data_IF_665302041901
#
_entry.id   IF_665302041901
#
_cell.length_a   1.000
_cell.length_b   1.000
_cell.length_c   1.000
_cell.angle_alpha   90.00
_cell.angle_beta   90.00
_cell.angle_gamma   90.00
#
_symmetry.space_group_name_H-M   'P 1'
#
loop_
_entity.id
_entity.type
_entity.pdbx_description
1 polymer ?
#
# COMPACT_ATOMS: atom_id res chain seq x y z
N UNK A 1 -52.76 -3.38 -37.53
CA UNK A 1 -52.12 -3.85 -35.74
C UNK A 1 -51.27 -4.93 -35.87
N UNK A 2 -50.55 -4.85 -36.08
CA UNK A 2 -49.50 -6.42 -35.79
C UNK A 2 -48.88 -6.37 -34.39
N UNK A 3 -48.94 -7.10 -33.47
CA UNK A 3 -48.40 -7.27 -32.06
C UNK A 3 -46.78 -7.66 -32.27
N UNK A 4 -46.51 -6.64 -32.22
CA UNK A 4 -45.35 -6.94 -32.03
C UNK A 4 -44.55 -7.90 -30.35
N UNK A 5 -43.97 -8.98 -30.51
CA UNK A 5 -43.14 -9.81 -30.06
C UNK A 5 -42.25 -8.53 -29.56
N UNK A 6 -42.23 -8.63 -27.99
CA UNK A 6 -40.98 -8.01 -26.94
C UNK A 6 -40.10 -9.37 -26.91
N UNK A 7 -39.30 -9.41 -27.67
CA UNK A 7 -37.86 -10.09 -27.10
C UNK A 7 -37.39 -9.72 -25.80
N UNK A 8 -37.62 -10.33 -24.39
CA UNK A 8 -37.09 -10.15 -23.49
C UNK A 8 -35.61 -10.42 -23.52
N UNK A 9 -34.55 -9.49 -23.41
CA UNK A 9 -33.13 -9.34 -23.51
C UNK A 9 -33.16 -9.88 -21.75
N UNK A 10 -32.61 -11.13 -21.74
CA UNK A 10 -32.36 -11.75 -20.76
C UNK A 10 -31.13 -10.92 -19.78
N UNK A 11 -31.52 -10.77 -18.23
CA UNK A 11 -30.62 -10.39 -17.59
C UNK A 11 -30.26 -10.69 -16.57
N UNK A 12 -28.54 -11.92 -17.34
CA UNK A 12 -28.25 -12.82 -16.87
C UNK A 12 -26.87 -12.39 -17.86
N UNK A 13 -26.13 -11.72 -16.52
CA UNK A 13 -24.76 -12.10 -16.43
C UNK A 13 -23.82 -10.66 -15.49
N UNK A 14 -24.69 -10.38 -14.57
CA UNK A 14 -23.60 -9.65 -13.37
C UNK A 14 -23.37 -11.31 -12.46
N UNK A 15 -21.99 -12.17 -12.54
CA UNK A 15 -21.63 -12.72 -11.86
C UNK A 15 -20.94 -12.24 -10.67
N UNK A 16 -21.56 -12.05 -9.60
CA UNK A 16 -20.86 -11.87 -8.43
C UNK A 16 -19.72 -12.78 -8.35
N UNK A 17 -18.45 -11.90 -8.79
CA UNK A 17 -17.15 -12.78 -8.45
C UNK A 17 -17.20 -12.69 -6.85
N UNK A 18 -17.04 -13.70 -6.24
CA UNK A 18 -16.77 -14.32 -5.41
C UNK A 18 -15.63 -13.42 -4.42
N UNK A 19 -15.64 -12.92 -3.24
CA UNK A 19 -14.71 -11.63 -2.78
C UNK A 19 -13.25 -12.90 -2.83
N UNK A 20 -12.31 -11.72 -2.89
CA UNK A 20 -11.18 -12.87 -2.69
C UNK A 20 -10.58 -12.81 -1.09
N UNK A 21 -10.74 -13.77 -0.55
CA UNK A 21 -10.38 -14.28 0.84
C UNK A 21 -9.14 -14.33 0.99
N UNK A 22 -8.49 -13.51 1.71
CA UNK A 22 -6.74 -13.71 1.96
C UNK A 22 -6.59 -14.81 3.82
N UNK A 23 -6.26 -16.23 2.94
CA UNK A 23 -6.13 -16.92 3.82
C UNK A 23 -4.72 -16.87 4.70
N UNK A 24 -4.59 -16.53 6.13
CA UNK A 24 -3.36 -15.81 6.90
C UNK A 24 -2.40 -17.43 6.87
N UNK A 25 -2.92 -18.68 6.63
CA UNK A 25 -2.26 -19.98 6.28
C UNK A 25 -1.81 -20.38 5.37
N UNK A 26 -1.86 -19.39 4.09
CA UNK A 26 -1.67 -19.72 2.67
C UNK A 26 -0.23 -18.68 2.51
N UNK A 27 -0.04 -17.78 3.33
CA UNK A 27 0.81 -16.95 3.59
C UNK A 27 2.26 -17.24 3.79
N UNK A 28 3.32 -17.46 2.64
CA UNK A 28 4.34 -17.99 3.36
C UNK A 28 4.95 -17.27 4.22
N UNK A 29 5.79 -18.51 4.68
CA UNK A 29 6.26 -17.59 5.98
C UNK A 29 7.53 -18.31 6.51
N UNK A 30 8.27 -17.98 7.34
CA UNK A 30 10.12 -17.94 7.29
C UNK A 30 10.81 -17.04 7.27
N UNK A 31 11.87 -17.09 8.12
CA UNK A 31 12.72 -15.77 8.04
C UNK A 31 13.64 -15.72 6.55
N UNK A 32 13.89 -16.94 5.58
CA UNK A 32 14.66 -17.40 4.47
C UNK A 32 13.72 -18.38 3.73
N UNK A 33 13.13 -17.11 2.50
CA UNK A 33 12.52 -18.01 1.33
C UNK A 33 12.92 -17.69 -0.09
N UNK A 34 13.07 -18.83 -0.98
CA UNK A 34 13.32 -18.12 -2.06
C UNK A 34 12.20 -18.97 -3.13
N UNK A 35 11.32 -18.22 -3.73
CA UNK A 35 9.80 -18.89 -4.87
C UNK A 35 10.79 -19.50 -6.16
N UNK A 36 10.79 -21.09 -6.35
CA UNK A 36 11.60 -21.52 -7.28
C UNK A 36 10.95 -21.40 -8.42
N UNK A 37 9.74 -20.68 -8.35
CA UNK A 37 8.71 -20.86 -9.48
C UNK A 37 8.72 -19.09 -10.15
N UNK A 38 9.31 -18.73 -9.65
CA UNK A 38 9.28 -17.18 -10.01
C UNK A 38 10.30 -16.55 -11.37
N UNK A 39 10.16 -15.63 -12.31
CA UNK A 39 10.85 -15.26 -13.61
C UNK A 39 11.82 -15.29 -13.14
N UNK A 40 13.06 -15.32 -11.93
CA UNK A 40 14.23 -15.20 -11.42
C UNK A 40 14.67 -16.31 -11.96
N UNK A 41 14.41 -17.39 -11.14
CA UNK A 41 14.87 -19.01 -11.04
C UNK A 41 14.12 -19.23 -12.68
N UNK A 42 13.39 -19.53 -13.10
CA UNK A 42 13.02 -20.22 -14.55
C UNK A 42 13.86 -19.11 -15.76
N UNK A 43 14.05 -17.76 -15.47
CA UNK A 43 14.80 -17.29 -16.69
C UNK A 43 16.60 -16.62 -16.22
N UNK A 44 16.60 -16.81 -15.11
CA UNK A 44 18.12 -16.30 -14.94
C UNK A 44 18.95 -18.18 -14.19
N UNK A 45 19.93 -18.00 -14.39
CA UNK A 45 20.87 -19.22 -13.83
C UNK A 45 21.49 -18.47 -12.91
N UNK A 46 21.00 -17.98 -11.29
CA UNK A 46 21.82 -17.00 -10.41
C UNK A 46 21.51 -17.37 -8.90
N UNK A 47 22.09 -17.21 -8.36
CA UNK A 47 21.50 -16.73 -6.55
C UNK A 47 21.59 -15.47 -6.83
N UNK A 48 20.49 -15.18 -5.15
CA UNK A 48 20.36 -13.82 -5.17
C UNK A 48 21.51 -13.56 -4.28
N UNK A 49 22.45 -11.87 -4.61
CA UNK A 49 23.19 -11.73 -4.25
C UNK A 49 23.39 -11.75 -2.03
N UNK A 50 24.48 -11.81 -2.06
CA UNK A 50 24.89 -12.45 -0.51
C UNK A 50 24.39 -10.62 0.69
N UNK A 51 23.98 -10.78 1.59
CA UNK A 51 23.28 -9.60 2.40
C UNK A 51 24.72 -8.41 2.47
N UNK A 52 26.16 -9.04 2.61
CA UNK A 52 27.09 -8.18 2.22
C UNK A 52 27.37 -7.90 1.11
N UNK A 53 27.13 -8.49 -0.02
CA UNK A 53 27.36 -7.69 -1.26
C UNK A 53 26.10 -6.82 -1.55
N UNK A 54 24.94 -6.90 -1.23
CA UNK A 54 24.06 -5.92 -1.35
C UNK A 54 24.69 -4.65 0.12
N UNK A 55 24.42 -4.58 0.81
CA UNK A 55 25.53 -3.56 1.26
C UNK A 55 26.68 -2.82 1.36
N UNK A 56 27.49 -3.92 0.64
CA UNK A 56 28.54 -3.18 -0.18
C UNK A 56 28.71 -2.37 -1.68
N UNK A 57 27.40 -2.88 -2.10
CA UNK A 57 27.02 -2.41 -3.35
C UNK A 57 25.94 -0.55 -3.07
N UNK A 58 25.34 -1.36 -1.67
CA UNK A 58 24.63 0.33 -0.86
C UNK A 58 25.45 1.44 -0.94
N UNK A 59 26.58 0.98 0.12
CA UNK A 59 27.39 2.45 0.31
C UNK A 59 28.10 3.07 -1.13
N UNK A 60 28.54 2.44 -1.88
CA UNK A 60 29.04 2.53 -3.21
C UNK A 60 28.06 3.19 -3.94
N UNK A 61 26.87 3.09 -3.85
CA UNK A 61 25.71 3.98 -4.36
C UNK A 61 25.04 4.95 -3.80
N UNK A 62 25.15 4.95 -2.63
CA UNK A 62 24.38 5.90 -1.71
C UNK A 62 25.40 6.51 -0.74
N UNK A 63 26.11 6.41 -0.67
CA UNK A 63 27.00 7.32 0.45
C UNK A 63 26.51 6.91 2.05
N UNK A 64 26.05 8.02 2.68
CA UNK A 64 25.78 8.26 3.70
C UNK A 64 24.11 7.57 3.87
N UNK A 65 23.79 8.07 2.95
CA UNK A 65 22.38 7.30 2.71
C UNK A 65 22.09 5.85 3.11
N UNK A 66 23.33 5.08 2.63
CA UNK A 66 23.40 3.30 2.77
C UNK A 66 23.15 3.29 4.66
N UNK A 67 22.92 4.28 5.35
CA UNK A 67 23.17 4.29 7.12
C UNK A 67 21.75 4.24 7.75
N UNK A 68 20.80 4.56 6.79
CA UNK A 68 19.54 4.38 7.30
C UNK A 68 18.93 3.05 7.63
N UNK A 69 17.98 3.24 8.88
CA UNK A 69 16.88 2.21 9.07
C UNK A 69 15.98 1.39 7.71
N UNK A 70 15.86 2.38 6.92
CA UNK A 70 15.50 2.36 5.75
C UNK A 70 16.40 2.66 4.25
N UNK A 71 17.52 2.23 3.78
CA UNK A 71 18.59 2.66 3.24
C UNK A 71 17.72 2.43 1.66
N UNK A 72 17.94 3.55 0.41
CA UNK A 72 17.71 3.04 -0.96
C UNK A 72 17.52 1.48 -1.63
N UNK A 73 16.48 1.84 -2.13
CA UNK A 73 16.76 0.17 -2.51
C UNK A 73 17.99 0.20 -3.55
N UNK A 74 18.38 -1.47 -3.78
CA UNK A 74 19.65 -1.33 -4.50
C UNK A 74 19.49 -2.63 -5.96
N UNK A 75 19.89 -1.55 -6.54
CA UNK A 75 19.19 -2.21 -7.78
C UNK A 75 20.64 -3.08 -8.40
N UNK A 76 20.61 -4.58 -9.18
CA UNK A 76 20.84 -5.59 -9.82
C UNK A 76 20.53 -5.27 -10.95
N UNK A 77 20.69 -4.49 -12.35
CA UNK A 77 20.53 -4.59 -13.66
C UNK A 77 20.48 -5.71 -14.03
N UNK A 78 22.10 -6.11 -14.19
CA UNK A 78 22.59 -8.17 -14.58
C UNK A 78 21.55 -8.56 -14.10
N UNK A 79 21.10 -8.87 -12.81
CA UNK A 79 20.04 -10.03 -12.42
C UNK A 79 18.95 -9.50 -12.91
N UNK A 80 18.33 -8.03 -13.37
CA UNK A 80 17.06 -8.14 -13.60
C UNK A 80 16.37 -7.85 -11.74
N UNK A 81 16.87 -7.48 -11.27
CA UNK A 81 16.59 -7.89 -9.78
C UNK A 81 16.65 -5.84 -8.88
N UNK A 82 15.88 -6.16 -7.82
CA UNK A 82 16.67 -4.65 -7.16
C UNK A 82 15.87 -5.78 -5.45
N UNK A 83 16.73 -4.96 -4.72
CA UNK A 83 16.65 -5.44 -3.26
C UNK A 83 16.32 -4.26 -2.48
N UNK A 84 15.09 -4.39 -1.97
CA UNK A 84 14.81 -3.72 -0.77
C UNK A 84 15.29 -4.26 0.69
N UNK A 85 15.98 -3.59 1.89
CA UNK A 85 16.58 -4.22 2.85
C UNK A 85 16.81 -2.80 3.79
N UNK A 86 16.66 -3.65 5.32
CA UNK A 86 16.78 -2.55 6.09
C UNK A 86 16.06 -3.11 7.62
N UNK A 87 16.79 -2.26 8.59
CA UNK A 87 16.35 -2.68 9.75
C UNK A 87 14.42 -2.64 10.14
N UNK A 88 13.97 -1.55 9.31
CA UNK A 88 12.57 -1.48 9.09
C UNK A 88 11.84 -2.35 8.32
N UNK A 89 12.16 -3.19 7.34
CA UNK A 89 11.74 -3.76 6.36
C UNK A 89 11.50 -5.02 7.20
N UNK A 90 10.12 -5.59 6.63
CA UNK A 90 9.41 -6.20 6.90
C UNK A 90 8.87 -7.45 6.49
N UNK A 91 9.12 -8.39 6.34
CA UNK A 91 8.70 -10.09 5.83
C UNK A 91 7.16 -9.52 5.45
N UNK A 92 6.36 -9.08 6.01
CA UNK A 92 4.71 -8.44 5.79
C UNK A 92 4.51 -7.79 4.74
N UNK A 93 5.75 -7.02 4.11
CA UNK A 93 5.85 -6.53 3.06
C UNK A 93 5.92 -7.17 1.75
N UNK A 94 6.96 -8.27 2.04
CA UNK A 94 7.16 -9.69 1.01
C UNK A 94 6.30 -10.35 1.07
N UNK A 95 5.34 -10.90 2.16
CA UNK A 95 4.48 -11.66 2.08
C UNK A 95 2.72 -10.67 1.03
N UNK A 96 2.78 -9.25 1.66
CA UNK A 96 1.85 -8.85 0.39
C UNK A 96 1.95 -8.80 -0.80
N UNK A 97 3.40 -8.53 -1.12
CA UNK A 97 3.52 -8.41 -2.98
C UNK A 97 3.50 -10.03 -2.95
N UNK A 98 3.91 -10.99 -2.86
CA UNK A 98 3.41 -12.12 -3.04
C UNK A 98 1.97 -12.75 -3.15
N UNK A 99 1.80 -11.78 -2.27
CA UNK A 99 0.03 -12.31 -2.51
C UNK A 99 -0.51 -11.50 -3.52
N UNK A 100 -0.52 -10.19 -3.48
CA UNK A 100 -1.28 -9.28 -4.90
C UNK A 100 0.02 -10.31 -6.37
N UNK A 101 0.87 -10.69 -6.16
CA UNK A 101 1.63 -11.41 -7.59
C UNK A 101 0.62 -12.97 -7.86
N UNK A 102 0.21 -12.96 -6.93
CA UNK A 102 -0.24 -14.47 -7.19
C UNK A 102 -2.07 -14.44 -7.20
N UNK A 103 -2.61 -13.66 -6.89
CA UNK A 103 -3.77 -13.48 -6.73
C UNK A 103 -4.69 -12.25 -7.60
N UNK A 104 -3.45 -11.16 -7.59
CA UNK A 104 -4.34 -10.61 -8.67
C UNK A 104 -3.23 -9.42 -9.57
N UNK A 105 -2.41 -10.07 -9.92
CA UNK A 105 -1.44 -9.55 -10.70
C UNK A 105 -2.27 -8.98 -11.98
N UNK A 106 -2.88 -9.76 -12.41
CA UNK A 106 -3.75 -9.04 -13.63
C UNK A 106 -4.54 -7.94 -13.82
N UNK A 107 -4.67 -7.64 -12.30
CA UNK A 107 -5.41 -5.83 -11.80
C UNK A 107 -4.97 -4.97 -11.32
N UNK A 108 -3.91 -5.59 -10.55
CA UNK A 108 -2.52 -4.94 -9.36
C UNK A 108 -1.33 -4.79 -9.88
N UNK A 109 -1.10 -4.48 -10.98
CA UNK A 109 0.45 -4.88 -11.38
C UNK A 109 1.48 -4.14 -9.84
N UNK A 110 2.32 -5.30 -9.80
CA UNK A 110 3.45 -5.19 -8.64
C UNK A 110 4.74 -5.63 -9.20
N UNK A 111 5.63 -5.26 -8.09
CA UNK A 111 7.13 -6.07 -8.85
C UNK A 111 6.69 -7.72 -7.93
N UNK A 112 7.39 -8.89 -9.07
CA UNK A 112 7.10 -10.26 -8.62
C UNK A 112 8.27 -10.36 -7.49
N UNK A 113 7.77 -10.92 -6.20
CA UNK A 113 8.63 -11.32 -5.11
C UNK A 113 9.57 -12.50 -5.46
N UNK A 114 10.61 -12.32 -5.43
CA UNK A 114 11.79 -13.66 -5.93
C UNK A 114 11.80 -14.56 -4.39
N UNK A 115 11.46 -14.12 -3.36
CA UNK A 115 12.17 -14.18 -2.12
C UNK A 115 12.43 -13.19 -1.20
N UNK A 116 12.17 -13.64 0.37
CA UNK A 116 12.92 -12.79 1.00
C UNK A 116 14.35 -13.32 2.09
N UNK A 117 14.78 -13.03 3.03
CA UNK A 117 16.18 -13.36 3.84
C UNK A 117 16.54 -12.64 5.20
N UNK A 118 16.51 -12.98 5.70
CA UNK A 118 16.75 -12.21 7.39
C UNK A 118 17.60 -12.28 7.35
N UNK A 119 18.68 -11.18 7.96
CA UNK A 119 20.57 -10.79 8.39
C UNK A 119 20.28 -10.26 9.29
N UNK A 120 20.86 -11.10 10.75
CA UNK A 120 20.46 -10.05 12.06
C UNK A 120 19.47 -9.66 12.39
N UNK A 121 19.34 -7.98 12.15
CA UNK A 121 18.40 -7.52 12.36
C UNK A 121 17.80 -7.03 11.18
N UNK A 122 18.51 -7.15 10.09
CA UNK A 122 17.51 -6.84 8.89
C UNK A 122 16.96 -8.34 8.10
N UNK A 123 15.97 -7.18 7.35
CA UNK A 123 15.08 -7.43 6.28
C UNK A 123 15.42 -7.38 5.01
N UNK A 124 15.69 -8.88 4.08
CA UNK A 124 15.98 -8.32 2.44
C UNK A 124 14.98 -8.93 1.78
N UNK A 125 14.36 -8.20 1.16
CA UNK A 125 13.50 -8.40 -0.08
C UNK A 125 13.97 -8.44 -1.15
N UNK A 126 14.24 -9.43 -2.26
CA UNK A 126 14.49 -9.82 -3.42
C UNK A 126 13.15 -9.44 -4.14
N UNK A 127 13.32 -8.64 -5.24
CA UNK A 127 12.04 -8.35 -6.11
C UNK A 127 12.31 -7.82 -7.69
N UNK A 128 11.55 -8.35 -8.48
CA UNK A 128 11.55 -7.52 -9.68
C UNK A 128 12.43 -5.98 -9.69
N UNK A 129 13.45 -5.96 -10.67
CA UNK A 129 13.42 -4.25 -10.98
C UNK A 129 12.69 -4.65 -12.64
N UNK A 130 11.53 -3.40 -12.10
CA UNK A 130 11.10 -2.91 -13.03
C UNK A 130 11.26 -1.71 -13.83
N UNK A 131 11.22 -1.81 -14.88
CA UNK A 131 11.64 -0.58 -16.18
C UNK A 131 10.47 0.75 -16.27
N UNK A 132 10.52 1.44 -15.51
CA UNK A 132 9.55 2.70 -16.25
C UNK A 132 9.88 4.15 -15.35
N UNK A 133 8.83 4.92 -15.84
CA UNK A 133 9.06 6.27 -15.20
C UNK A 133 8.12 6.28 -13.88
N UNK A 134 8.33 7.17 -12.77
CA UNK A 134 7.43 7.59 -11.73
C UNK A 134 6.57 8.28 -12.01
N UNK A 135 5.55 8.21 -12.31
CA UNK A 135 4.36 9.24 -11.88
C UNK A 135 4.37 10.91 -11.72
N UNK A 136 5.60 10.36 -10.89
CA UNK A 136 5.56 12.10 -10.59
C UNK A 136 6.55 12.76 -11.27
N UNK A 137 7.39 11.83 -11.78
CA UNK A 137 8.69 12.95 -12.91
C UNK A 137 7.78 13.29 -13.80
N UNK A 138 6.88 12.14 -14.12
CA UNK A 138 5.67 12.43 -15.75
C UNK A 138 4.89 13.01 -15.66
N UNK A 139 4.23 13.21 -14.56
CA UNK A 139 3.07 14.02 -14.09
C UNK A 139 2.84 15.20 -14.81
N UNK A 140 4.01 16.23 -14.63
CA UNK A 140 3.69 17.58 -15.01
C UNK A 140 4.16 17.41 -16.74
N UNK A 141 4.79 16.54 -17.29
CA UNK A 141 4.76 16.34 -18.93
C UNK A 141 3.68 15.60 -19.61
N UNK A 142 2.58 15.16 -18.92
CA UNK A 142 1.32 14.57 -18.90
C UNK A 142 0.47 15.93 -19.46
N UNK A 143 -0.82 15.10 -20.76
CA UNK A 143 -1.93 15.94 -21.20
C UNK A 143 -2.97 15.78 -20.06
N UNK A 144 -4.03 16.26 -19.93
CA UNK A 144 -5.32 16.07 -19.78
C UNK A 144 -5.93 14.51 -19.37
N UNK A 145 -6.20 14.12 -20.86
CA UNK A 145 -6.43 12.92 -21.21
C UNK A 145 -5.60 11.93 -21.09
N UNK A 146 -4.32 11.99 -20.82
CA UNK A 146 -3.13 11.22 -20.41
C UNK A 146 -3.22 11.08 -18.86
N UNK A 147 -3.56 11.91 -18.12
CA UNK A 147 -3.95 12.24 -16.51
C UNK A 147 -5.34 11.14 -16.08
N UNK A 148 -6.21 11.72 -17.29
CA UNK A 148 -7.27 11.07 -16.99
C UNK A 148 -7.14 9.08 -16.97
N UNK A 149 -6.86 9.15 -18.00
CA UNK A 149 -6.71 7.66 -18.25
C UNK A 149 -5.66 6.67 -17.42
N UNK A 150 -4.38 7.61 -16.65
CA UNK A 150 -3.76 7.03 -15.82
C UNK A 150 -4.73 6.77 -14.46
N UNK A 151 -5.53 7.99 -13.93
CA UNK A 151 -6.46 7.93 -12.97
C UNK A 151 -7.03 6.90 -12.97
N UNK A 152 -7.73 6.10 -13.92
CA UNK A 152 -8.99 5.44 -14.39
C UNK A 152 -8.31 4.60 -14.16
N UNK A 153 -6.97 4.04 -14.70
CA UNK A 153 -6.11 2.76 -14.32
C UNK A 153 -5.70 2.51 -12.86
N UNK A 154 -5.18 3.68 -11.89
CA UNK A 154 -5.31 3.67 -10.77
C UNK A 154 -6.50 3.45 -10.04
N UNK A 155 -7.70 3.92 -10.20
CA UNK A 155 -9.29 3.50 -10.04
C UNK A 155 -9.23 1.91 -10.09
N UNK A 156 -9.09 1.15 -10.87
CA UNK A 156 -9.14 -0.08 -11.57
C UNK A 156 -8.29 -0.79 -10.59
N UNK A 157 -7.02 -0.56 -10.34
CA UNK A 157 -6.27 -1.19 -9.41
C UNK A 157 -6.91 -1.36 -8.05
N UNK A 158 -7.23 0.16 -7.10
CA UNK A 158 -7.74 0.63 -6.24
C UNK A 158 -9.07 -0.48 -5.97
N UNK A 159 -9.90 -0.43 -7.15
CA UNK A 159 -11.44 -1.23 -6.71
C UNK A 159 -11.32 -3.03 -6.54
N UNK A 160 -9.77 -3.35 -7.25
CA UNK A 160 -9.42 -4.76 -7.02
C UNK A 160 -8.29 -5.44 -5.63
N UNK A 161 -7.78 -4.40 -4.92
CA UNK A 161 -7.12 -4.88 -3.70
C UNK A 161 -8.69 -4.21 -2.90
N UNK A 162 -9.42 -3.64 -3.01
CA UNK A 162 -10.50 -3.65 -2.08
C UNK A 162 -11.47 -4.75 -1.81
N UNK A 163 -11.34 -5.17 -2.77
CA UNK A 163 -12.22 -6.26 -3.23
C UNK A 163 -11.76 -7.29 -1.86
N UNK A 164 -10.62 -7.68 -1.92
CA UNK A 164 -9.73 -8.47 -0.39
C UNK A 164 -11.15 -8.31 0.57
N UNK A 165 -10.97 -9.53 0.85
CA UNK A 165 -11.74 -9.99 2.54
C UNK A 165 -10.59 -11.00 3.26
N UNK A 166 -10.86 -10.14 4.62
CA UNK A 166 -10.21 -11.44 5.75
C UNK A 166 -11.20 -12.46 6.17
N UNK A 167 -10.32 -13.56 6.35
CA UNK A 167 -10.98 -15.15 6.27
C UNK A 167 -12.17 -15.09 7.47
N UNK A 168 -11.90 -14.34 8.82
CA UNK A 168 -12.98 -14.17 9.75
C UNK A 168 -13.27 -12.99 10.52
N UNK A 169 -14.64 -12.71 10.81
CA UNK A 169 -14.88 -11.27 11.63
C UNK A 169 -14.27 -11.65 13.14
N UNK A 170 -14.27 -11.34 14.42
CA UNK A 170 -13.60 -9.81 13.50
C UNK A 170 -12.78 -9.57 12.98
N UNK A 171 -12.98 -8.09 11.55
CA UNK A 171 -11.68 -7.89 11.16
C UNK A 171 -10.17 -7.40 11.95
N UNK A 172 -9.22 -8.14 12.04
CA UNK A 172 -8.46 -7.31 12.29
C UNK A 172 -7.34 -5.99 11.70
N UNK A 173 -7.19 -4.84 12.42
CA UNK A 173 -6.14 -3.75 11.81
C UNK A 173 -4.70 -4.31 11.65
N UNK A 174 -4.15 -4.09 10.52
CA UNK A 174 -2.76 -4.39 10.71
C UNK A 174 -2.16 -5.00 9.35
N UNK A 175 -1.02 -5.26 8.97
CA UNK A 175 -0.63 -6.57 7.56
C UNK A 175 -1.63 -6.97 7.41
N UNK A 176 -1.02 -7.55 5.96
CA UNK A 176 -2.03 -8.66 5.40
C UNK A 176 -1.61 -10.19 5.89
N UNK A 177 -1.12 -10.24 7.30
CA UNK A 177 -0.73 -11.86 7.50
C UNK A 177 -1.34 -11.45 9.47
N UNK A 178 -1.93 -10.61 9.78
CA UNK A 178 -2.20 -10.56 11.28
C UNK A 178 -1.09 -10.15 12.09
N UNK A 179 -0.18 -9.08 11.20
CA UNK A 179 1.04 -8.70 12.06
C UNK A 179 0.61 -6.91 11.96
N UNK A 180 1.17 -6.22 12.55
CA UNK A 180 1.29 -5.03 13.37
C UNK A 180 0.97 -3.99 12.01
N UNK A 181 0.54 -2.96 12.65
CA UNK A 181 0.61 -2.06 11.80
C UNK A 181 1.72 -1.08 11.26
N UNK A 182 2.09 -1.12 9.72
CA UNK A 182 3.33 -0.89 8.94
C UNK A 182 3.14 1.33 8.97
N UNK A 183 1.82 1.26 8.66
CA UNK A 183 2.16 3.09 8.76
C UNK A 183 2.84 3.42 9.36
N UNK A 184 3.29 4.79 9.11
CA UNK A 184 4.75 5.27 9.27
C UNK A 184 4.19 6.11 10.93
N UNK A 185 3.33 6.31 10.32
CA UNK A 185 2.38 7.70 11.30
C UNK A 185 2.52 7.59 12.92
N UNK A 186 2.26 5.84 12.93
CA UNK A 186 2.43 4.97 14.29
C UNK A 186 3.61 5.61 14.83
N UNK A 187 5.10 5.05 13.72
CA UNK A 187 6.53 5.38 14.39
C UNK A 187 6.34 6.36 14.76
N UNK A 188 6.40 7.50 13.69
CA UNK A 188 6.11 9.34 13.83
C UNK A 188 5.91 9.67 15.11
N UNK A 189 4.79 8.66 15.70
CA UNK A 189 4.13 9.16 16.72
C UNK A 189 5.10 8.41 18.03
N UNK A 190 6.41 7.98 17.45
CA UNK A 190 7.01 7.21 18.35
C UNK A 190 6.68 6.24 19.15
N UNK A 191 5.49 5.26 18.10
CA UNK A 191 5.30 3.78 18.35
C UNK A 191 5.72 3.14 17.19
N UNK A 192 7.06 2.38 17.25
CA UNK A 192 7.47 1.89 15.84
C UNK A 192 6.90 0.06 15.59
N UNK A 193 5.90 -0.43 16.81
CA UNK A 193 5.70 -1.67 16.81
C UNK A 193 4.14 -1.60 17.41
N UNK A 194 3.50 -1.36 16.96
CA UNK A 194 1.97 -1.00 17.01
C UNK A 194 1.27 -2.29 16.46
N UNK A 195 0.12 -3.14 17.38
CA UNK A 195 -0.80 -3.71 16.82
C UNK A 195 -0.45 -4.96 16.59
N UNK A 196 -1.04 -6.16 16.01
CA UNK A 196 -1.78 -5.90 15.29
C UNK A 196 -3.41 -5.75 16.41
N UNK A 197 -4.53 -4.94 15.61
CA UNK A 197 -5.67 -5.26 16.91
C UNK A 197 -6.58 -5.65 16.66
N UNK A 198 -7.52 -6.03 17.63
CA UNK A 198 -8.62 -7.33 17.03
C UNK A 198 -9.22 -6.68 16.36
N UNK A 199 -10.09 -5.68 16.72
CA UNK A 199 -11.19 -4.75 16.01
C UNK A 199 -10.84 -3.25 15.87
N UNK A 200 -11.80 -2.56 15.50
CA UNK A 200 -12.02 -1.12 14.56
C UNK A 200 -11.97 -0.74 16.28
N UNK A 201 -12.69 -0.79 17.06
CA UNK A 201 -12.93 -0.93 18.04
C UNK A 201 -11.19 -0.27 18.90
N UNK A 202 -10.76 -1.87 19.30
CA UNK A 202 -9.39 -1.76 19.84
C UNK A 202 -7.97 -0.50 19.16
N UNK A 203 -8.60 -0.55 17.71
CA UNK A 203 -7.66 0.59 16.93
C UNK A 203 -7.97 1.98 17.34
N UNK A 204 -9.43 2.17 17.17
CA UNK A 204 -9.48 3.75 17.22
C UNK A 204 -9.51 3.94 18.92
N UNK A 205 -9.38 3.29 20.02
CA UNK A 205 -9.44 3.43 20.98
C UNK A 205 -7.99 3.56 21.57
N UNK A 206 -7.12 2.87 20.49
CA UNK A 206 -5.57 3.48 20.68
C UNK A 206 -5.24 4.32 19.78
N UNK A 207 -5.54 4.86 18.96
CA UNK A 207 -5.14 5.98 18.28
C UNK A 207 -5.41 7.06 18.76
N UNK A 208 -6.90 7.31 19.44
CA UNK A 208 -7.54 8.16 20.02
C UNK A 208 -6.16 8.66 21.21
N UNK A 209 -5.69 7.92 21.61
CA UNK A 209 -4.72 7.66 23.03
C UNK A 209 -3.75 8.92 22.97
N UNK A 210 -3.54 9.05 21.40
CA UNK A 210 -2.38 10.13 20.92
C UNK A 210 -2.87 11.84 21.32
N UNK A 211 -4.07 11.71 20.94
CA UNK A 211 -4.20 12.93 21.62
C UNK A 211 -4.13 13.69 22.97
N UNK A 212 -4.11 12.77 23.93
CA UNK A 212 -3.85 12.74 25.31
C UNK A 212 -2.69 11.69 26.47
N UNK A 213 -2.31 11.55 25.70
CA UNK A 213 -0.59 10.83 25.79
C UNK A 213 -0.22 11.07 27.57
N UNK A 214 -0.08 12.17 27.09
CA UNK A 214 0.03 12.47 28.96
C UNK A 214 -0.51 12.64 29.78
N UNK A 215 -1.73 12.16 29.85
CA UNK A 215 -3.43 11.79 30.88
C UNK A 215 -3.76 11.01 31.21
N UNK A 216 -3.48 9.97 31.16
CA UNK A 216 -3.60 8.44 31.50
C UNK A 216 -4.88 8.42 31.87
N UNK A 217 -5.41 9.25 32.77
CA UNK A 217 -6.82 9.45 33.63
C UNK A 217 -8.01 9.74 32.53
N UNK A 218 -7.60 10.23 31.07
CA UNK A 218 -8.84 11.07 30.36
C UNK A 218 -9.25 9.64 29.37
N UNK A 219 -10.45 9.78 29.12
CA UNK A 219 -11.10 8.87 27.64
C UNK A 219 -11.22 9.72 26.68
N UNK A 220 -10.30 9.36 26.12
CA UNK A 220 -9.67 10.79 24.88
C UNK A 220 -11.40 10.60 23.96
N UNK A 221 -11.68 9.48 23.33
CA UNK A 221 -13.12 9.17 22.68
C UNK A 221 -14.36 9.88 22.98
N UNK A 222 -14.26 10.32 24.73
CA UNK A 222 -15.40 11.07 25.22
C UNK A 222 -15.48 12.21 25.56
N UNK A 223 -13.63 12.83 26.00
CA UNK A 223 -13.05 14.00 26.63
C UNK A 223 -13.06 14.91 25.20
N UNK A 224 -12.60 14.77 24.00
CA UNK A 224 -12.73 15.45 23.33
C UNK A 224 -13.35 15.15 21.77
N UNK A 225 -14.55 16.21 21.53
CA UNK A 225 -15.67 16.19 20.91
C UNK A 225 -15.05 15.93 19.31
N UNK A 226 -13.70 16.43 19.17
CA UNK A 226 -12.90 16.29 17.60
C UNK A 226 -12.54 14.94 17.46
N UNK A 227 -12.50 13.83 18.10
CA UNK A 227 -12.54 12.30 18.31
C UNK A 227 -14.11 11.95 18.01
N UNK A 228 -15.44 12.68 17.79
CA UNK A 228 -16.72 12.17 16.93
C UNK A 228 -17.08 10.96 15.97
N UNK A 229 -15.99 11.21 15.38
CA UNK A 229 -15.53 10.76 13.64
C UNK A 229 -14.46 9.43 13.74
N UNK A 230 -14.51 8.75 14.96
CA UNK A 230 -13.87 7.77 14.77
C UNK A 230 -15.15 6.45 15.34
N UNK A 231 -15.74 5.64 14.72
CA UNK A 231 -16.64 4.90 15.13
C UNK A 231 -16.53 3.64 14.79
N UNK A 232 -17.23 2.79 15.27
CA UNK A 232 -16.80 1.46 15.42
C UNK A 232 -17.69 0.72 14.35
N UNK A 233 -18.63 1.33 13.33
CA UNK A 233 -19.15 0.73 12.44
C UNK A 233 -18.41 0.83 11.16
N UNK A 234 -17.53 1.14 11.08
CA UNK A 234 -16.46 1.58 10.21
C UNK A 234 -16.02 0.48 9.11
N UNK A 235 -16.28 0.43 7.84
CA UNK A 235 -15.59 -0.62 7.61
C UNK A 235 -14.26 -1.18 7.39
N UNK A 236 -13.61 -2.43 7.52
CA UNK A 236 -12.51 -2.40 7.53
C UNK A 236 -11.69 -2.99 6.31
N UNK A 237 -10.88 -1.89 5.55
CA UNK A 237 -10.57 -2.49 3.95
C UNK A 237 -9.25 -2.53 4.09
N UNK A 238 -8.75 -3.44 2.52
CA UNK A 238 -7.12 -3.57 2.54
C UNK A 238 -6.72 -2.16 1.73
N UNK A 239 -5.93 -1.56 1.98
CA UNK A 239 -5.38 -0.35 1.83
C UNK A 239 -3.44 -0.61 1.41
N UNK A 240 -3.03 0.38 0.79
CA UNK A 240 -1.92 0.92 0.44
C UNK A 240 -1.41 1.67 1.16
N UNK A 241 -1.71 2.44 2.16
CA UNK A 241 -1.55 3.69 2.57
C UNK A 241 -0.44 4.42 2.36
N UNK A 242 -0.01 4.52 1.47
CA UNK A 242 1.39 5.57 0.84
C UNK A 242 1.30 5.74 -0.67
N UNK A 243 -0.32 5.63 -1.25
CA UNK A 243 -0.24 5.78 -2.32
C UNK A 243 -0.32 7.49 -3.07
N UNK A 244 1.08 7.62 -3.53
CA UNK A 244 1.76 8.70 -3.78
C UNK A 244 1.89 8.39 -4.89
N UNK A 245 2.15 10.10 -6.09
CA UNK A 245 3.18 9.43 -7.83
C UNK A 245 4.11 8.93 -7.71
N UNK A 246 5.19 8.82 -6.14
CA UNK A 246 6.70 8.26 -6.30
C UNK A 246 6.35 6.82 -6.63
N UNK A 247 5.46 6.08 -6.05
CA UNK A 247 4.97 4.70 -5.87
C UNK A 247 4.29 4.16 -7.11
N UNK A 248 3.75 5.22 -8.07
CA UNK A 248 3.75 4.14 -9.51
C UNK A 248 3.93 4.48 -10.33
N UNK A 249 4.69 3.50 -11.28
CA UNK A 249 5.43 3.50 -12.52
C UNK A 249 4.46 3.26 -13.52
N UNK A 250 5.12 3.97 -14.36
CA UNK A 250 4.16 4.22 -16.10
C UNK A 250 5.19 3.47 -17.06
N UNK A 251 4.46 3.19 -17.87
CA UNK A 251 5.63 2.89 -19.46
C UNK A 251 6.27 3.88 -19.61
N UNK A 252 7.75 3.35 -20.20
CA UNK A 252 8.20 4.38 -20.98
C UNK A 252 7.41 5.45 -21.66
N UNK A 253 7.59 6.71 -22.14
CA UNK A 253 7.01 7.85 -23.35
C UNK A 253 7.48 6.57 -25.03
N UNK A 254 6.38 6.18 -25.69
CA UNK A 254 6.64 5.40 -26.75
C UNK A 254 4.95 6.45 -27.48
N UNK A 255 6.25 7.20 -28.59
CA UNK A 255 4.88 7.90 -29.58
C UNK A 255 3.74 7.68 -30.00
N UNK A 256 2.61 8.12 -29.55
CA UNK A 256 1.47 7.85 -30.02
C UNK A 256 0.93 6.44 -28.89
N UNK A 257 1.44 5.92 -27.99
CA UNK A 257 0.92 4.78 -26.63
C UNK A 257 0.04 5.89 -25.66
N UNK A 258 -0.76 5.28 -25.38
CA UNK A 258 -0.95 5.96 -24.22
C UNK A 258 -0.93 5.18 -22.95
N UNK A 259 0.06 6.02 -21.96
CA UNK A 259 0.30 5.96 -20.69
C UNK A 259 -0.03 4.36 -19.57
N UNK A 260 0.82 3.68 -19.65
CA UNK A 260 0.06 2.76 -19.06
C UNK A 260 0.78 2.14 -17.51
N UNK A 261 -0.08 1.80 -16.30
CA UNK A 261 0.68 1.44 -15.15
C UNK A 261 1.38 0.33 -15.39
N UNK A 262 2.57 -0.25 -15.14
CA UNK A 262 3.30 -1.21 -15.03
C UNK A 262 3.73 -1.86 -13.70
N UNK A 263 3.20 -0.92 -12.20
CA UNK A 263 4.02 -1.10 -11.42
C UNK A 263 3.17 -0.77 -10.30
N UNK A 264 2.32 -0.84 -9.12
CA UNK A 264 2.33 -0.13 -8.04
C UNK A 264 3.69 -0.49 -7.06
N UNK A 265 3.95 0.17 -6.22
CA UNK A 265 5.33 0.20 -5.56
C UNK A 265 5.55 0.24 -4.15
N UNK A 266 6.52 -0.05 -3.34
CA UNK A 266 6.05 0.27 -1.94
C UNK A 266 5.13 -0.04 -1.03
N UNK A 267 4.74 -1.07 -0.97
CA UNK A 267 3.31 -1.77 -0.09
C UNK A 267 3.97 -1.88 1.40
N UNK A 268 4.81 -1.44 2.26
CA UNK A 268 5.24 -1.88 3.36
C UNK A 268 4.74 -1.23 4.22
N UNK A 269 3.61 -0.04 4.16
CA UNK A 269 2.49 0.44 4.85
C UNK A 269 1.28 -0.24 4.82
N UNK A 270 1.17 -0.92 3.83
CA UNK A 270 0.02 -1.88 3.42
C UNK A 270 -0.75 -2.98 4.60
N UNK A 271 -1.98 -2.57 4.66
CA UNK A 271 -2.40 -3.72 5.21
C UNK A 271 -4.29 -3.41 5.23
N UNK A 272 -4.78 -4.23 6.77
CA UNK A 272 -6.05 -3.53 6.80
C UNK A 272 -6.52 -2.70 7.50
N UNK A 273 -6.88 -1.22 7.00
CA UNK A 273 -7.31 -0.49 7.61
C UNK A 273 -8.70 -0.15 7.71
N UNK A 274 -9.23 1.28 8.50
CA UNK A 274 -10.72 1.68 8.56
C UNK A 274 -10.90 2.05 7.48
N UNK A 275 -11.90 1.90 6.62
CA UNK A 275 -12.56 3.27 5.13
C UNK A 275 -12.12 4.32 5.43
N UNK A 276 -11.74 4.87 4.72
CA UNK A 276 -11.13 6.73 4.20
C UNK A 276 -9.62 6.63 4.76
N UNK A 277 -8.52 5.36 5.27
CA UNK A 277 -7.49 5.36 5.29
C UNK A 277 -6.68 5.48 4.28
N UNK A 278 -7.05 5.62 3.12
CA UNK A 278 -6.23 5.54 1.77
C UNK A 278 -5.98 6.91 1.71
N UNK A 279 -7.15 7.94 1.42
CA UNK A 279 -7.46 9.31 1.20
C UNK A 279 -7.13 10.16 2.04
N UNK A 280 -7.13 9.99 3.46
CA UNK A 280 -6.24 10.37 4.71
C UNK A 280 -4.54 10.66 4.03
N UNK A 281 -4.20 9.24 3.85
CA UNK A 281 -2.85 9.21 3.86
C UNK A 281 -2.68 9.73 2.59
N UNK A 282 -2.68 9.57 1.05
CA UNK A 282 -2.73 10.30 0.03
C UNK A 282 -2.63 12.02 -0.36
N UNK A 283 -4.07 12.37 0.77
CA UNK A 283 -4.06 13.99 0.86
C UNK A 283 -2.73 14.52 1.54
N UNK A 284 -2.37 13.87 2.68
CA UNK A 284 -1.17 14.03 3.47
C UNK A 284 0.27 14.20 2.30
N UNK A 285 -0.15 13.88 0.95
CA UNK A 285 1.53 13.42 0.20
C UNK A 285 1.18 14.53 -0.90
N UNK A 286 -0.25 15.21 -1.14
CA UNK A 286 -0.21 15.88 -2.13
C UNK A 286 0.91 17.65 -1.76
N UNK A 287 0.74 18.05 -3.21
CA UNK A 287 1.14 19.43 -2.85
C UNK A 287 0.97 20.55 -2.21
N UNK A 288 1.17 21.29 -1.30
CA UNK A 288 0.18 22.64 -0.73
C UNK A 288 -0.15 23.15 -1.54
N UNK A 289 -1.64 24.08 -1.41
CA UNK A 289 -2.53 24.85 -2.38
C UNK A 289 -2.32 26.37 -1.22
N UNK A 290 -2.23 27.40 -2.37
CA UNK A 290 -3.06 28.80 -1.19
C UNK A 290 -4.15 28.69 -0.37
N UNK A 291 -4.22 29.16 0.90
CA UNK A 291 -5.26 28.88 1.81
C UNK A 291 -4.77 27.49 2.94
N UNK A 292 -3.51 26.92 2.54
CA UNK A 292 -3.50 25.75 3.80
C UNK A 292 -4.24 24.25 3.52
N UNK A 293 -4.80 24.53 2.07
CA UNK A 293 -5.12 23.22 1.14
C UNK A 293 -4.02 22.44 0.65
N UNK A 294 -4.37 20.84 0.44
CA UNK A 294 -3.87 20.53 -0.46
C UNK A 294 -4.40 20.22 -1.71
N UNK A 295 -3.37 19.96 -3.21
CA UNK A 295 -3.64 19.53 -4.53
C UNK A 295 -4.64 18.39 -4.48
N UNK A 296 -5.60 17.87 -4.39
CA UNK A 296 -6.29 16.85 -4.12
C UNK A 296 -6.95 16.11 -5.52
N UNK A 297 -7.28 17.43 -6.44
CA UNK A 297 -7.66 17.39 -7.95
C UNK A 297 -7.75 15.83 -8.25
N UNK A 298 -6.40 15.35 -8.51
CA UNK A 298 -5.86 14.01 -9.15
C UNK A 298 -6.27 12.70 -8.22
N UNK A 299 -6.35 13.09 -6.57
CA UNK A 299 -7.37 12.17 -6.25
C UNK A 299 -8.50 11.89 -6.25
N UNK A 300 -9.28 12.62 -6.49
CA UNK A 300 -10.84 13.02 -6.45
C UNK A 300 -11.38 12.00 -7.61
N UNK A 301 -10.75 11.94 -8.92
CA UNK A 301 -10.18 10.98 -10.03
C UNK A 301 -11.17 9.58 -10.07
N UNK A 302 -10.52 9.25 -8.72
CA UNK A 302 -10.95 7.96 -8.61
C UNK A 302 -10.57 7.15 -7.09
N UNK A 303 -10.71 8.16 -5.89
CA UNK A 303 -11.31 7.88 -4.82
C UNK A 303 -12.24 8.94 -4.20
N UNK A 304 -13.04 8.00 -3.46
CA UNK A 304 -13.79 9.40 -2.64
C UNK A 304 -13.16 10.26 -1.73
N UNK A 305 -13.71 11.04 -1.08
CA UNK A 305 -12.96 11.85 0.05
C UNK A 305 -13.44 11.12 1.17
N UNK A 306 -12.52 10.86 2.17
CA UNK A 306 -12.56 10.04 3.49
C UNK A 306 -13.92 11.68 3.78
N UNK A 307 -14.61 10.76 5.40
CA UNK A 307 -15.45 11.39 5.98
C UNK A 307 -15.17 12.26 6.46
N UNK A 308 -15.82 13.48 6.42
CA UNK A 308 -15.30 14.81 7.34
C UNK A 308 -15.00 14.35 8.79
N UNK A 309 -16.13 14.03 9.42
CA UNK A 309 -15.90 14.02 10.81
C UNK A 309 -14.41 12.87 11.43
N UNK A 310 -14.17 11.85 10.39
CA UNK A 310 -13.00 11.24 10.66
C UNK A 310 -11.52 11.45 10.00
N UNK A 311 -11.87 12.51 9.08
CA UNK A 311 -11.08 13.32 8.57
C UNK A 311 -10.68 13.99 9.56
N UNK A 312 -11.40 15.09 10.35
CA UNK A 312 -11.21 15.86 11.15
C UNK A 312 -10.41 14.97 12.35
N UNK A 313 -11.07 13.78 12.82
CA UNK A 313 -10.56 13.05 13.98
C UNK A 313 -9.32 12.96 14.00
N UNK A 314 -8.58 12.91 12.82
CA UNK A 314 -7.43 11.75 12.09
C UNK A 314 -6.52 13.40 12.11
N UNK A 315 -6.67 14.31 11.78
CA UNK A 315 -6.17 15.83 11.76
C UNK A 315 -5.83 15.96 13.43
N UNK A 316 -7.19 15.74 14.03
CA UNK A 316 -6.42 16.49 15.28
C UNK A 316 -5.70 15.26 15.93
N UNK A 317 -5.89 14.14 16.08
CA UNK A 317 -4.54 13.07 16.66
C UNK A 317 -3.57 13.08 16.14
N UNK A 318 -3.65 13.69 14.57
CA UNK A 318 -1.99 13.88 13.82
C UNK A 318 -1.10 14.89 14.58
N UNK A 319 -1.60 15.97 14.18
CA UNK A 319 -1.51 17.56 15.04
C UNK A 319 -0.72 17.24 16.80
N UNK A 320 -1.45 16.52 17.10
CA UNK A 320 -1.31 16.55 18.80
C UNK A 320 -0.35 15.34 19.16
N UNK A 321 0.58 14.82 17.59
CA UNK A 321 1.36 13.55 17.97
C UNK A 321 2.63 13.94 17.73
N UNK A 322 2.94 14.89 16.57
CA UNK A 322 3.86 15.34 15.57
C UNK A 322 4.65 16.71 16.27
#
# INVERSE_FOLDING_TARGET
MPHQVLTAVSEDSLASKQPLIVHIAELPHGDHLQFQDTAFFIHKRGSFPAPEEVRSKNIHLNGNRAWGSRPPPVPFPELGLIVKFGSEITIAEGQCLWYLNSYLKDSVPTPEVFGWLQDGNEVFIYMELIKGDTLKERWPLLNEEEKGTICTQIGGCMEAWKELRQEKEPYFIGHVGNQGVGDIIFRDCGDPHVGPFLDITAFHDFFARYSCRSRPERNPRRDFPELVGLTDERPVVFTHADLDKSNILISPSEEGSPPRIIAIIDWHQSGWYPSGWEWMKAQGMCDPIEGGFRDTAWLEQFMAPADEDYAYAWEYITHSCM
#
